data_IF_239761219570
#
_entry.id   IF_239761219570
#
_cell.length_a   1.000
_cell.length_b   1.000
_cell.length_c   1.000
_cell.angle_alpha   90.00
_cell.angle_beta   90.00
_cell.angle_gamma   90.00
#
_symmetry.space_group_name_H-M   'P 1'
#
loop_
_entity.id
_entity.type
_entity.pdbx_description
1 polymer ?
#
# COMPACT_ATOMS: atom_id res chain seq x y z
N UNK A 1 -14.92 -2.57 -20.42
CA UNK A 1 -15.35 -1.03 -19.54
C UNK A 1 -14.30 -0.98 -18.91
N UNK A 2 -14.66 0.47 -18.31
CA UNK A 2 -13.57 0.93 -17.71
C UNK A 2 -14.13 1.50 -16.48
N UNK A 3 -13.22 1.63 -15.11
CA UNK A 3 -13.54 1.76 -13.64
C UNK A 3 -12.15 2.61 -12.79
N UNK A 4 -12.36 3.61 -12.43
CA UNK A 4 -11.40 4.31 -11.56
C UNK A 4 -12.09 3.82 -10.25
N UNK A 5 -11.09 3.64 -9.52
CA UNK A 5 -11.30 2.39 -8.21
C UNK A 5 -10.54 3.28 -7.11
N UNK A 6 -10.94 3.99 -5.55
CA UNK A 6 -10.01 4.28 -4.81
C UNK A 6 -9.93 3.09 -3.32
N UNK A 7 -9.35 3.07 -2.94
CA UNK A 7 -9.26 2.89 -1.88
C UNK A 7 -8.50 3.37 -0.77
N UNK A 8 -9.03 3.89 0.58
CA UNK A 8 -8.42 4.49 1.81
C UNK A 8 -8.78 3.93 3.08
N UNK A 9 -7.44 3.08 3.69
CA UNK A 9 -7.19 2.32 5.05
C UNK A 9 -6.56 3.58 6.35
N UNK A 10 -7.38 3.76 7.13
CA UNK A 10 -6.77 4.38 7.99
C UNK A 10 -6.64 3.92 9.50
N UNK A 11 -5.54 3.56 9.81
CA UNK A 11 -5.17 3.14 11.43
C UNK A 11 -5.03 4.34 12.28
N UNK A 12 -5.59 4.09 13.35
CA UNK A 12 -5.52 4.96 14.26
C UNK A 12 -5.04 4.02 16.11
N UNK A 13 -3.95 4.34 16.52
CA UNK A 13 -3.50 4.14 17.57
C UNK A 13 -3.95 4.59 18.96
N UNK A 14 -4.02 3.77 19.84
CA UNK A 14 -4.20 4.89 21.35
C UNK A 14 -3.07 5.16 21.71
N UNK A 15 -1.67 4.76 21.62
CA UNK A 15 -0.68 4.91 21.66
C UNK A 15 -0.03 4.99 20.66
N UNK A 16 0.96 5.88 20.24
CA UNK A 16 1.67 6.02 18.92
C UNK A 16 2.61 4.86 18.92
N UNK A 17 2.70 3.88 17.96
CA UNK A 17 3.45 2.98 17.41
C UNK A 17 4.61 3.32 16.42
N UNK A 18 5.48 2.44 17.20
CA UNK A 18 7.07 2.49 17.06
C UNK A 18 7.80 1.45 16.08
N UNK A 19 8.18 1.75 15.14
CA UNK A 19 8.66 0.85 14.58
C UNK A 19 7.50 -0.32 13.99
N UNK A 20 7.38 -0.59 12.53
CA UNK A 20 6.14 -1.05 11.92
C UNK A 20 6.56 -1.09 10.51
N UNK A 21 6.34 -2.36 9.83
CA UNK A 21 6.71 -3.37 8.66
C UNK A 21 5.69 -3.63 8.11
N UNK A 22 5.03 -2.78 6.86
CA UNK A 22 4.17 -3.57 6.69
C UNK A 22 3.76 -3.94 5.29
N UNK A 23 3.65 -5.00 4.51
CA UNK A 23 3.46 -5.63 3.59
C UNK A 23 2.02 -5.24 2.82
N UNK A 24 2.12 -4.42 2.06
CA UNK A 24 0.87 -4.28 0.89
C UNK A 24 0.92 -4.34 -0.20
N UNK A 25 -0.64 -5.45 -0.40
CA UNK A 25 -1.22 -5.76 -1.49
C UNK A 25 -3.02 -5.22 -2.09
N UNK A 26 -2.59 -3.64 -1.77
CA UNK A 26 -3.51 -2.59 -2.15
C UNK A 26 -3.86 -2.05 -3.32
N UNK A 27 -2.72 -2.40 -4.80
CA UNK A 27 -3.13 -1.91 -6.08
C UNK A 27 -3.69 -3.19 -7.18
N UNK A 28 -4.34 -2.91 -8.02
CA UNK A 28 -5.38 -3.52 -8.73
C UNK A 28 -4.15 -4.64 -9.64
N UNK A 29 -4.42 -5.80 -9.64
CA UNK A 29 -3.61 -6.71 -10.55
C UNK A 29 -4.08 -6.44 -11.89
N UNK A 30 -2.93 -6.67 -12.54
CA UNK A 30 -2.81 -7.15 -14.51
C UNK A 30 -3.42 -8.56 -14.58
N UNK A 31 -4.71 -8.96 -14.95
CA UNK A 31 -4.52 -9.99 -15.03
C UNK A 31 -4.84 -10.51 -16.42
N UNK A 32 -4.03 -11.01 -17.30
CA UNK A 32 -4.42 -11.29 -18.98
C UNK A 32 -5.87 -11.97 -19.09
N UNK A 33 -6.13 -11.32 -20.03
CA UNK A 33 -7.52 -11.97 -21.17
C UNK A 33 -8.45 -11.15 -20.45
N UNK A 34 -8.61 -10.73 -18.70
CA UNK A 34 -9.06 -10.36 -17.98
C UNK A 34 -9.29 -9.46 -17.70
N UNK A 35 -8.02 -8.61 -17.43
CA UNK A 35 -7.71 -6.77 -16.40
C UNK A 35 -7.03 -6.19 -17.01
N UNK A 36 -6.84 -5.16 -17.03
CA UNK A 36 -5.58 -4.29 -17.82
C UNK A 36 -5.87 -3.25 -16.39
N UNK A 37 -4.94 -2.90 -16.22
CA UNK A 37 -4.36 -1.51 -15.23
C UNK A 37 -3.76 -0.88 -15.90
N UNK A 38 -4.80 0.71 -15.69
CA UNK A 38 -4.27 1.61 -16.89
C UNK A 38 -3.47 2.73 -15.97
N UNK A 39 -3.41 3.06 -14.73
CA UNK A 39 -2.77 3.41 -13.78
C UNK A 39 -2.96 3.23 -12.22
N UNK A 40 -2.18 3.33 -11.50
CA UNK A 40 -2.05 3.30 -10.30
C UNK A 40 -1.61 4.13 -9.44
N UNK A 41 -1.83 4.97 -7.99
CA UNK A 41 -0.61 5.12 -7.49
C UNK A 41 -1.29 4.70 -6.13
N UNK A 42 -0.19 4.32 -5.20
CA UNK A 42 -0.52 4.22 -3.95
C UNK A 42 0.11 5.19 -2.90
N UNK A 43 -0.15 5.97 -1.86
CA UNK A 43 0.02 6.93 -1.22
C UNK A 43 0.33 6.54 0.15
N UNK A 44 0.97 6.77 1.17
CA UNK A 44 1.22 6.81 2.62
C UNK A 44 1.47 7.40 3.04
N UNK A 45 0.78 7.93 4.55
CA UNK A 45 0.89 8.48 5.56
C UNK A 45 0.88 7.77 6.42
N UNK A 46 1.69 8.67 7.71
CA UNK A 46 3.25 9.11 7.45
C UNK A 46 4.09 9.01 5.96
N UNK A 47 4.58 9.91 5.42
CA UNK A 47 6.13 9.05 4.78
C UNK A 47 6.89 7.80 5.30
N UNK A 48 6.98 6.61 4.75
CA UNK A 48 7.97 5.72 5.49
C UNK A 48 9.19 5.81 5.17
N UNK A 49 9.89 5.44 6.23
CA UNK A 49 11.27 5.63 6.20
C UNK A 49 12.29 4.88 5.38
N UNK A 50 11.15 3.29 4.96
CA UNK A 50 11.43 2.89 3.81
C UNK A 50 10.74 2.14 2.96
N UNK A 51 10.82 2.35 1.62
CA UNK A 51 9.47 1.75 0.58
C UNK A 51 10.19 1.10 -0.26
N UNK A 52 9.89 -0.66 -0.64
CA UNK A 52 9.99 -1.80 -1.82
C UNK A 52 9.25 -2.23 -2.45
N UNK A 53 9.18 -1.78 -4.16
CA UNK A 53 8.08 -2.42 -4.37
C UNK A 53 8.83 -3.85 -5.18
N UNK A 54 7.66 -4.59 -5.38
CA UNK A 54 8.50 -5.90 -5.56
C UNK A 54 7.50 -7.38 -5.73
N UNK A 55 7.28 -8.06 -6.67
CA UNK A 55 6.89 -8.80 -7.04
C UNK A 55 7.06 -10.29 -6.49
N UNK A 56 5.79 -10.60 -5.45
CA UNK A 56 5.89 -11.79 -4.77
C UNK A 56 6.12 -13.06 -5.66
N UNK A 57 6.40 -14.30 -4.90
CA UNK A 57 6.52 -15.83 -5.50
C UNK A 57 5.51 -15.54 -6.48
N UNK A 58 4.54 -15.75 -6.36
CA UNK A 58 3.13 -15.84 -6.82
C UNK A 58 3.06 -14.64 -8.22
N UNK A 59 3.89 -13.55 -8.01
CA UNK A 59 3.94 -12.48 -8.90
C UNK A 59 2.62 -11.71 -8.84
N UNK A 60 2.32 -11.77 -7.58
CA UNK A 60 1.33 -10.17 -7.13
C UNK A 60 2.69 -9.03 -6.62
N UNK A 61 2.19 -7.95 -7.38
CA UNK A 61 2.81 -6.59 -6.84
C UNK A 61 2.29 -6.45 -5.52
N UNK A 62 3.70 -6.22 -4.55
CA UNK A 62 3.62 -5.66 -3.65
C UNK A 62 4.47 -4.83 -2.68
N UNK A 63 4.06 -4.12 -1.53
CA UNK A 63 5.05 -3.16 -1.47
C UNK A 63 5.23 -3.18 -0.14
N UNK A 64 6.42 -3.24 0.45
CA UNK A 64 6.77 -3.03 1.63
C UNK A 64 7.21 -1.80 2.14
N UNK A 65 6.75 -1.44 3.42
CA UNK A 65 6.77 -0.16 4.22
C UNK A 65 7.39 -0.01 5.10
N UNK A 66 8.36 0.70 5.93
CA UNK A 66 8.64 0.87 7.45
C UNK A 66 8.87 2.09 7.76
N UNK A 67 8.21 1.69 9.17
CA UNK A 67 7.92 3.39 9.67
C UNK A 67 9.29 3.15 10.85
N UNK A 68 10.15 4.29 11.17
CA UNK A 68 10.85 3.61 12.29
C UNK A 68 10.64 5.10 13.19
N UNK A 69 9.91 6.28 13.04
CA UNK A 69 9.61 7.01 14.36
C UNK A 69 7.75 6.78 14.30
N UNK A 70 7.64 7.27 15.96
CA UNK A 70 6.77 7.30 15.97
C UNK A 70 5.61 7.94 15.68
N UNK A 71 4.18 7.28 15.73
CA UNK A 71 3.03 7.64 14.39
C UNK A 71 1.99 7.29 15.41
N UNK A 72 1.07 8.13 15.48
CA UNK A 72 -0.33 7.70 16.15
C UNK A 72 -1.11 7.37 14.98
N UNK A 73 -0.85 7.39 13.64
CA UNK A 73 -1.99 7.28 12.32
C UNK A 73 -0.88 6.68 11.66
N UNK A 74 -1.46 5.97 10.59
CA UNK A 74 -1.39 4.98 9.52
C UNK A 74 -2.63 5.64 8.50
N UNK A 75 -2.13 5.78 7.49
CA UNK A 75 -3.52 6.09 6.07
C UNK A 75 -2.67 5.46 4.97
N UNK A 76 -3.25 4.71 4.35
CA UNK A 76 -3.19 3.92 2.85
C UNK A 76 -4.54 4.47 2.07
N UNK A 77 -3.90 5.02 0.95
CA UNK A 77 -4.89 5.44 -0.14
C UNK A 77 -4.40 5.03 -1.72
N UNK A 78 -5.22 4.45 -2.14
CA UNK A 78 -5.01 3.94 -3.57
C UNK A 78 -5.97 4.89 -4.63
#
# INVERSE_FOLDING_TARGET
MIYDIGLTITYFYESPAVGGRHLLRLTPADLPGVQRRLACRLEVEPDPAERRDFHDFFGNESIEVVFREAHDEIAFKV
#
